data_IF_479174649137
#
_entry.id   IF_479174649137
#
_cell.length_a   1.000
_cell.length_b   1.000
_cell.length_c   1.000
_cell.angle_alpha   90.00
_cell.angle_beta   90.00
_cell.angle_gamma   90.00
#
_symmetry.space_group_name_H-M   'P 1'
#
loop_
_entity.id
_entity.type
_entity.pdbx_description
1 polymer ?
#
# COMPACT_ATOMS: atom_id res chain seq x y z
N UNK A 1 3.98 -4.04 -12.57
CA UNK A 1 2.71 -4.19 -13.93
C UNK A 1 2.28 -2.70 -14.24
N UNK A 2 2.01 -2.27 -15.69
CA UNK A 2 1.40 -1.54 -15.79
C UNK A 2 0.42 -1.74 -16.38
N UNK A 3 -0.95 -0.74 -16.42
CA UNK A 3 -1.91 -0.50 -16.34
C UNK A 3 -2.44 0.70 -17.15
N UNK A 4 -2.74 0.40 -18.37
CA UNK A 4 -3.87 1.78 -19.43
C UNK A 4 -4.73 1.86 -18.50
N UNK A 5 -5.90 2.69 -18.67
CA UNK A 5 -7.05 2.76 -18.42
C UNK A 5 -7.52 4.06 -19.40
N UNK A 6 -8.18 3.81 -20.09
CA UNK A 6 -9.13 4.24 -20.92
C UNK A 6 -8.28 5.27 -22.03
N UNK A 7 -6.96 4.70 -22.78
CA UNK A 7 -6.14 5.48 -23.60
C UNK A 7 -6.29 5.78 -24.79
N UNK A 8 -7.10 6.79 -25.51
CA UNK A 8 -7.43 6.21 -26.83
C UNK A 8 -6.71 7.26 -27.75
N UNK A 9 -5.45 7.75 -27.12
CA UNK A 9 -4.10 8.24 -28.19
C UNK A 9 -3.42 8.60 -27.38
N UNK A 10 -2.39 6.52 -27.63
CA UNK A 10 -1.43 6.56 -26.98
C UNK A 10 0.12 7.06 -27.68
N UNK A 11 1.01 7.88 -26.85
CA UNK A 11 2.20 7.97 -27.57
C UNK A 11 2.92 6.42 -28.27
N UNK A 12 3.73 6.96 -29.28
CA UNK A 12 4.16 5.53 -29.74
C UNK A 12 5.50 5.08 -28.67
N UNK A 13 6.19 6.18 -27.78
CA UNK A 13 6.98 5.44 -26.76
C UNK A 13 6.05 4.71 -25.93
N UNK A 14 4.90 4.98 -25.27
CA UNK A 14 4.23 4.14 -24.65
C UNK A 14 3.90 2.40 -25.08
N UNK A 15 3.64 3.09 -26.30
CA UNK A 15 3.84 1.43 -27.09
C UNK A 15 5.20 0.51 -27.16
N UNK A 16 6.08 1.31 -27.35
CA UNK A 16 7.40 0.73 -27.11
C UNK A 16 7.24 0.38 -25.91
N UNK A 17 7.21 1.08 -25.17
CA UNK A 17 7.63 0.84 -23.29
C UNK A 17 6.73 -0.38 -22.42
N UNK A 18 4.94 -0.63 -23.52
CA UNK A 18 4.67 -1.63 -23.15
C UNK A 18 5.01 -2.84 -23.68
N UNK A 19 5.77 -2.77 -24.74
CA UNK A 19 6.44 -4.13 -25.40
C UNK A 19 7.26 -4.56 -24.60
N UNK A 20 8.24 -3.66 -24.42
CA UNK A 20 9.57 -3.80 -23.77
C UNK A 20 9.24 -4.43 -22.05
N UNK A 21 8.62 -3.99 -21.21
CA UNK A 21 8.37 -4.25 -20.36
C UNK A 21 7.46 -6.01 -20.02
N UNK A 22 6.66 -6.11 -21.29
CA UNK A 22 6.28 -7.38 -20.80
C UNK A 22 7.59 -8.49 -21.81
N UNK A 23 8.07 -7.81 -22.79
CA UNK A 23 9.26 -8.83 -23.24
C UNK A 23 9.94 -8.91 -22.06
N UNK A 24 10.38 -7.98 -20.96
CA UNK A 24 11.51 -8.63 -19.91
C UNK A 24 10.75 -9.36 -18.72
N UNK A 25 9.35 -9.69 -19.02
CA UNK A 25 9.07 -10.64 -17.75
C UNK A 25 7.65 -9.25 -16.94
N UNK A 26 7.36 -8.50 -17.61
CA UNK A 26 6.45 -7.91 -17.37
C UNK A 26 5.45 -7.83 -17.08
N UNK A 27 4.04 -6.88 -17.01
CA UNK A 27 2.69 -7.05 -17.06
C UNK A 27 2.13 -5.78 -17.65
N UNK A 28 1.35 -5.75 -18.53
CA UNK A 28 0.66 -4.81 -19.34
C UNK A 28 -0.80 -5.25 -19.16
N UNK A 29 -1.40 -4.27 -19.23
CA UNK A 29 -2.74 -4.30 -18.82
C UNK A 29 -3.82 -3.14 -19.97
N UNK A 30 -4.24 -3.13 -20.64
CA UNK A 30 -5.11 -2.37 -21.27
C UNK A 30 -6.90 -2.31 -21.26
N UNK A 31 -6.90 -1.39 -21.05
CA UNK A 31 -9.00 -1.45 -20.48
C UNK A 31 -8.97 -0.52 -21.08
N UNK A 32 -10.48 -0.60 -21.95
CA UNK A 32 -11.16 0.30 -22.35
C UNK A 32 -11.34 0.12 -23.99
N UNK A 33 -11.00 1.09 -25.05
CA UNK A 33 -11.28 1.33 -26.61
C UNK A 33 -9.68 0.61 -26.81
N UNK A 34 -9.70 0.12 -27.96
CA UNK A 34 -8.74 -0.42 -28.47
C UNK A 34 -8.20 1.40 -29.06
N UNK A 35 -7.11 1.73 -29.34
CA UNK A 35 -6.59 3.15 -30.08
C UNK A 35 -7.05 3.12 -31.37
N UNK A 36 -7.41 4.24 -32.03
CA UNK A 36 -7.15 4.05 -33.87
C UNK A 36 -6.04 5.27 -34.15
N UNK A 37 -6.09 6.63 -33.70
CA UNK A 37 -4.80 6.95 -33.27
C UNK A 37 -3.70 7.32 -32.30
N UNK A 38 -2.49 7.50 -32.28
CA UNK A 38 -1.21 7.86 -31.53
C UNK A 38 -1.32 9.39 -31.21
N UNK A 39 -1.06 10.19 -30.44
CA UNK A 39 -0.85 11.24 -29.93
C UNK A 39 -0.14 12.15 -31.11
N UNK A 40 0.29 11.66 -32.09
CA UNK A 40 0.35 12.69 -33.25
C UNK A 40 -0.62 12.57 -34.37
N UNK A 41 -1.68 11.51 -34.50
CA UNK A 41 -2.53 11.10 -35.25
C UNK A 41 -1.96 10.38 -36.55
N UNK A 42 -1.57 9.51 -36.15
CA UNK A 42 -0.74 8.25 -36.68
C UNK A 42 -1.90 7.58 -36.46
N UNK A 43 -2.42 6.51 -37.43
CA UNK A 43 -3.13 5.08 -37.00
C UNK A 43 -1.94 4.42 -36.20
N UNK A 44 -2.40 3.42 -34.98
CA UNK A 44 -1.89 2.95 -33.85
C UNK A 44 -2.41 1.60 -33.79
N UNK A 45 -3.70 1.41 -34.33
CA UNK A 45 -4.43 0.25 -33.88
C UNK A 45 -3.48 -1.49 -34.71
N UNK A 46 -2.76 -1.24 -35.87
CA UNK A 46 -2.20 -2.43 -36.01
C UNK A 46 -1.33 -3.03 -35.66
N UNK A 47 -0.47 -1.83 -34.99
CA UNK A 47 0.93 -2.32 -34.00
C UNK A 47 0.34 -2.82 -32.51
N UNK A 48 -1.44 -1.91 -32.56
CA UNK A 48 -1.48 -2.50 -30.85
C UNK A 48 -1.96 -3.89 -31.00
N UNK A 49 -2.92 -4.15 -32.22
CA UNK A 49 -3.23 -5.51 -32.50
C UNK A 49 -2.53 -6.52 -32.84
N UNK A 50 -1.09 -6.07 -33.18
CA UNK A 50 0.02 -7.06 -32.75
C UNK A 50 0.87 -7.65 -31.07
N UNK A 51 0.50 -6.05 -30.72
CA UNK A 51 1.11 -5.88 -29.54
C UNK A 51 0.39 -6.89 -28.50
N UNK A 52 -0.95 -7.02 -28.57
CA UNK A 52 -2.24 -7.60 -28.09
C UNK A 52 -2.42 -9.50 -28.20
N UNK A 53 -1.90 -9.21 -29.97
CA UNK A 53 -2.03 -10.82 -30.26
C UNK A 53 -3.57 -10.46 -30.56
N UNK A 54 -4.23 -9.91 -30.71
CA UNK A 54 -5.84 -9.86 -31.60
C UNK A 54 -6.31 -9.26 -32.44
N UNK A 55 -7.15 -9.49 -32.98
CA UNK A 55 -8.02 -8.04 -34.10
C UNK A 55 -8.91 -7.84 -33.62
N UNK A 56 -9.03 -6.06 -33.77
CA UNK A 56 -9.78 -5.32 -34.07
C UNK A 56 -10.20 -4.55 -35.34
N UNK A 57 -11.30 -4.40 -35.62
CA UNK A 57 -11.65 -3.23 -36.61
C UNK A 57 -12.34 -2.23 -35.89
N UNK A 58 -12.07 -0.90 -36.06
CA UNK A 58 -12.54 0.36 -35.71
C UNK A 58 -14.13 0.50 -36.26
N UNK A 59 -14.57 0.86 -36.24
CA UNK A 59 -16.43 0.87 -36.95
C UNK A 59 -17.02 2.21 -36.11
N UNK A 60 -17.62 3.37 -37.13
CA UNK A 60 -18.35 4.72 -36.90
C UNK A 60 -19.27 4.50 -35.56
N UNK A 61 -19.04 4.86 -34.65
CA UNK A 61 -19.76 4.64 -33.62
C UNK A 61 -19.56 4.38 -32.29
N UNK A 62 -17.81 3.08 -32.79
CA UNK A 62 -17.50 2.36 -32.00
C UNK A 62 -17.87 2.01 -30.65
N UNK A 63 -17.86 0.54 -29.82
CA UNK A 63 -18.09 -0.16 -28.52
C UNK A 63 -19.59 -0.46 -28.38
N UNK A 64 -19.87 -1.34 -27.94
CA UNK A 64 -21.16 -1.92 -28.26
C UNK A 64 -21.89 -1.45 -26.66
N UNK A 65 -23.47 -1.12 -26.98
CA UNK A 65 -24.34 -0.64 -25.56
C UNK A 65 -24.91 -1.89 -25.34
N UNK A 66 -24.31 -1.96 -23.58
CA UNK A 66 -25.09 -3.69 -23.52
C UNK A 66 -24.96 -3.76 -22.13
N UNK A 67 -25.75 -2.61 -21.50
CA UNK A 67 -26.73 -2.74 -20.13
C UNK A 67 -27.32 -3.57 -19.82
N UNK A 68 -26.96 -4.29 -18.94
CA UNK A 68 -27.48 -5.25 -17.86
C UNK A 68 -26.66 -6.74 -18.04
N UNK A 69 -25.98 -6.75 -19.28
CA UNK A 69 -25.21 -8.44 -19.84
C UNK A 69 -24.11 -7.86 -18.71
N UNK A 70 -23.67 -9.40 -18.63
CA UNK A 70 -22.72 -9.64 -17.71
C UNK A 70 -21.40 -10.35 -17.81
N UNK A 71 -19.99 -9.31 -18.03
CA UNK A 71 -18.58 -9.87 -18.59
C UNK A 71 -18.49 -11.37 -17.53
N UNK A 72 -18.30 -12.57 -18.51
CA UNK A 72 -17.56 -13.47 -17.90
C UNK A 72 -16.68 -14.17 -18.00
N UNK A 73 -15.76 -14.31 -16.95
CA UNK A 73 -14.45 -14.73 -17.17
C UNK A 73 -13.67 -15.83 -17.37
N UNK A 74 -12.36 -15.98 -18.03
CA UNK A 74 -11.93 -17.26 -18.58
C UNK A 74 -10.91 -17.67 -18.38
N UNK A 75 -10.44 -18.69 -18.61
CA UNK A 75 -8.34 -19.16 -18.69
C UNK A 75 -8.04 -18.51 -18.23
N UNK A 76 -6.84 -17.49 -17.77
CA UNK A 76 -5.85 -16.93 -16.47
C UNK A 76 -6.88 -16.20 -15.69
N UNK A 77 -8.26 -15.90 -16.06
CA UNK A 77 -8.83 -15.20 -15.13
C UNK A 77 -9.96 -15.70 -14.58
N UNK A 78 -10.03 -16.93 -14.89
CA UNK A 78 -11.26 -17.95 -14.57
C UNK A 78 -12.09 -17.64 -13.45
N UNK A 79 -10.93 -17.20 -12.25
CA UNK A 79 -11.50 -17.35 -10.49
C UNK A 79 -12.05 -15.76 -10.43
N UNK A 80 -11.75 -14.91 -11.49
CA UNK A 80 -12.32 -13.67 -11.29
C UNK A 80 -13.94 -13.91 -11.12
N UNK A 81 -14.80 -13.28 -10.40
CA UNK A 81 -16.53 -12.99 -10.26
C UNK A 81 -16.71 -12.12 -11.42
N UNK A 82 -17.77 -12.70 -12.27
CA UNK A 82 -18.45 -12.05 -13.20
C UNK A 82 -18.39 -10.25 -12.53
N UNK A 83 -19.03 -9.70 -13.72
CA UNK A 83 -19.33 -8.52 -13.30
C UNK A 83 -20.58 -7.96 -14.29
N UNK A 84 -21.28 -7.26 -13.53
CA UNK A 84 -22.71 -6.76 -14.67
C UNK A 84 -22.20 -5.38 -15.40
N UNK A 85 -22.29 -5.06 -16.07
CA UNK A 85 -22.16 -3.67 -17.16
C UNK A 85 -24.19 -2.67 -17.10
N UNK A 86 -23.37 -1.63 -15.85
CA UNK A 86 -24.42 -1.15 -15.77
C UNK A 86 -25.19 0.37 -16.68
N UNK A 87 -24.64 1.10 -17.31
CA UNK A 87 -24.71 1.79 -17.85
C UNK A 87 -24.41 1.92 -19.21
N UNK A 88 -25.21 2.75 -19.91
CA UNK A 88 -24.85 3.10 -21.39
C UNK A 88 -24.01 3.78 -22.17
N UNK A 89 -23.40 4.64 -21.08
CA UNK A 89 -22.04 5.20 -21.06
C UNK A 89 -21.00 5.10 -21.83
N UNK A 90 -20.01 5.36 -22.27
CA UNK A 90 -18.94 5.26 -23.53
C UNK A 90 -18.08 4.25 -22.16
N UNK A 91 -17.94 4.54 -20.85
CA UNK A 91 -16.85 4.22 -20.37
C UNK A 91 -17.74 2.84 -19.57
N UNK A 92 -18.82 2.56 -19.81
CA UNK A 92 -19.17 0.91 -20.00
C UNK A 92 -19.94 0.31 -20.98
N UNK A 93 -18.99 0.60 -21.79
CA UNK A 93 -19.36 0.37 -23.76
C UNK A 93 -18.34 -0.96 -23.64
N UNK A 94 -18.75 -2.19 -24.05
CA UNK A 94 -17.64 -3.11 -24.54
C UNK A 94 -16.87 -2.61 -25.71
N UNK A 95 -15.28 -3.32 -26.06
CA UNK A 95 -15.06 -3.56 -27.17
C UNK A 95 -14.51 -4.87 -27.73
N UNK A 96 -15.72 -5.60 -28.15
CA UNK A 96 -15.08 -6.57 -28.80
C UNK A 96 -14.12 -7.31 -29.93
N UNK A 97 -12.64 -7.94 -29.23
CA UNK A 97 -11.68 -8.37 -30.53
C UNK A 97 -11.85 -10.00 -31.04
N UNK A 98 -11.16 -9.95 -31.80
CA UNK A 98 -10.69 -11.70 -32.25
C UNK A 98 -9.60 -12.31 -31.27
N UNK A 99 -9.66 -12.87 -30.76
CA UNK A 99 -8.11 -13.44 -30.14
C UNK A 99 -7.17 -14.04 -31.38
N UNK A 100 -6.40 -13.80 -31.70
CA UNK A 100 -5.85 -15.15 -32.74
C UNK A 100 -5.17 -16.35 -32.30
N UNK A 101 -5.76 -17.36 -32.65
CA UNK A 101 -5.59 -18.80 -31.91
C UNK A 101 -4.50 -19.34 -31.24
N UNK A 102 -3.13 -18.34 -31.66
CA UNK A 102 -1.84 -18.92 -31.49
C UNK A 102 -1.43 -17.99 -30.41
N UNK A 103 -1.67 -17.07 -30.22
CA UNK A 103 -0.93 -15.96 -29.52
C UNK A 103 -2.02 -15.15 -28.22
N UNK A 104 -3.45 -15.49 -28.02
CA UNK A 104 -3.53 -14.80 -27.08
C UNK A 104 -5.18 -15.57 -27.06
N UNK A 105 -4.99 -16.15 -25.57
CA UNK A 105 -6.43 -16.98 -25.24
C UNK A 105 -7.21 -15.84 -24.90
N UNK A 106 -8.51 -16.28 -24.84
CA UNK A 106 -9.60 -15.48 -24.34
C UNK A 106 -9.47 -15.52 -22.55
N UNK A 107 -9.82 -14.66 -21.95
CA UNK A 107 -9.92 -13.98 -21.15
C UNK A 107 -11.13 -13.72 -20.25
N UNK A 108 -11.71 -12.82 -21.34
CA UNK A 108 -13.22 -12.45 -20.96
C UNK A 108 -14.20 -12.57 -22.08
N UNK A 109 -15.53 -13.01 -21.76
CA UNK A 109 -16.72 -12.73 -22.77
C UNK A 109 -17.85 -11.88 -21.86
N UNK A 110 -18.79 -11.34 -23.18
CA UNK A 110 -19.99 -11.13 -23.08
C UNK A 110 -20.78 -11.94 -23.88
N UNK A 111 -21.58 -12.88 -23.43
CA UNK A 111 -22.00 -13.49 -24.55
C UNK A 111 -21.27 -14.59 -25.69
N UNK A 112 -21.51 -13.66 -27.03
CA UNK A 112 -20.72 -14.57 -27.75
C UNK A 112 -19.24 -13.63 -28.13
N UNK A 113 -19.15 -12.18 -27.61
CA UNK A 113 -18.30 -11.76 -28.13
C UNK A 113 -16.73 -11.61 -26.87
N UNK A 114 -16.03 -11.84 -27.73
CA UNK A 114 -14.69 -12.13 -26.55
C UNK A 114 -14.46 -10.70 -26.56
N UNK A 115 -14.50 -9.77 -25.29
CA UNK A 115 -14.24 -8.80 -24.20
C UNK A 115 -12.69 -9.12 -23.39
N UNK A 116 -12.01 -9.93 -23.39
CA UNK A 116 -10.72 -10.33 -22.87
C UNK A 116 -9.62 -10.88 -23.50
N UNK A 117 -8.52 -10.55 -23.09
CA UNK A 117 -7.42 -11.19 -24.50
C UNK A 117 -6.40 -11.71 -23.67
N UNK A 118 -5.36 -12.72 -23.03
CA UNK A 118 -4.43 -12.72 -22.57
C UNK A 118 -3.51 -13.56 -23.28
N UNK A 119 -1.84 -12.38 -23.93
CA UNK A 119 -0.79 -13.16 -24.51
C UNK A 119 -0.22 -13.38 -23.75
N UNK A 120 0.79 -14.30 -23.36
CA UNK A 120 1.78 -14.50 -22.58
C UNK A 120 3.09 -14.29 -23.36
N UNK A 121 4.44 -13.48 -22.91
CA UNK A 121 5.82 -13.69 -23.89
C UNK A 121 6.70 -15.09 -23.17
N UNK A 122 7.67 -15.47 -24.00
CA UNK A 122 8.28 -16.48 -23.56
C UNK A 122 9.60 -16.06 -21.81
N UNK A 123 9.43 -14.76 -21.50
CA UNK A 123 9.70 -13.84 -20.64
C UNK A 123 9.16 -14.49 -19.65
N UNK A 124 8.18 -15.08 -19.27
CA UNK A 124 6.91 -14.76 -18.30
C UNK A 124 6.54 -13.70 -17.85
N UNK A 125 6.40 -12.53 -19.17
CA UNK A 125 5.88 -11.19 -19.04
C UNK A 125 4.18 -11.84 -19.71
N UNK A 126 3.36 -10.98 -19.51
CA UNK A 126 2.11 -10.99 -20.00
C UNK A 126 1.39 -10.01 -20.63
N UNK A 127 0.84 -9.83 -21.78
CA UNK A 127 -0.42 -8.46 -22.41
C UNK A 127 -1.87 -9.12 -22.16
N UNK A 128 -2.31 -8.48 -21.46
CA UNK A 128 -3.96 -8.52 -21.45
C UNK A 128 -4.79 -7.18 -22.01
N UNK A 129 -5.51 -7.84 -22.58
CA UNK A 129 -6.40 -6.86 -23.39
C UNK A 129 -7.69 -6.84 -22.30
N UNK A 130 -8.83 -5.77 -21.87
CA UNK A 130 -10.35 -5.75 -21.33
C UNK A 130 -10.91 -4.60 -22.21
N UNK A 131 -11.49 -5.20 -22.99
CA UNK A 131 -12.34 -4.34 -23.82
C UNK A 131 -14.13 -3.60 -23.43
N UNK A 132 -13.67 -3.28 -21.73
CA UNK A 132 -14.44 -3.11 -20.92
C UNK A 132 -13.54 -2.05 -19.92
N UNK A 133 -14.54 -1.68 -18.90
CA UNK A 133 -14.06 -1.42 -17.29
C UNK A 133 -14.59 -1.91 -16.41
N UNK A 134 -13.17 -2.74 -16.11
CA UNK A 134 -13.04 -3.67 -14.54
C UNK A 134 -13.49 -2.72 -14.16
N UNK A 135 -14.79 -3.02 -12.51
CA UNK A 135 -15.06 -2.13 -11.64
C UNK A 135 -14.11 -2.34 -10.60
N UNK A 136 -13.97 -1.08 -9.61
CA UNK A 136 -13.60 -1.17 -8.18
C UNK A 136 -14.15 0.35 -7.78
N UNK A 137 -14.65 -0.56 -6.76
CA UNK A 137 -15.25 1.18 -5.55
C UNK A 137 -14.35 1.09 -4.56
N UNK A 138 -14.29 1.89 -3.64
CA UNK A 138 -13.46 2.61 -2.36
C UNK A 138 -13.75 1.67 -1.30
N UNK A 139 -13.23 0.21 -1.45
CA UNK A 139 -14.18 -1.16 -0.43
C UNK A 139 -15.67 -0.80 -0.37
N UNK A 140 -15.86 -1.59 0.43
CA UNK A 140 -17.35 -1.35 0.77
C UNK A 140 -18.44 -0.59 1.30
N UNK A 141 -17.60 0.61 0.45
CA UNK A 141 -18.01 1.82 1.21
C UNK A 141 -19.86 2.65 0.66
N UNK A 142 -19.93 1.83 -0.22
CA UNK A 142 -21.35 1.71 -0.78
C UNK A 142 -22.38 0.55 -0.11
N UNK A 143 -21.80 -0.20 1.04
CA UNK A 143 -22.59 -1.40 1.87
C UNK A 143 -22.35 -2.84 1.10
N UNK A 144 -21.82 -2.28 -0.45
CA UNK A 144 -21.30 -4.00 -0.90
C UNK A 144 -20.42 -3.22 -1.35
N UNK A 145 -19.26 -4.77 -1.83
CA UNK A 145 -18.08 -4.49 -2.61
C UNK A 145 -18.24 -5.14 -4.35
N UNK A 146 -17.22 -3.94 -4.78
CA UNK A 146 -16.60 -4.08 -6.06
C UNK A 146 -15.64 -4.04 -6.30
N UNK A 147 -14.54 -5.30 -6.72
CA UNK A 147 -13.64 -5.28 -6.97
C UNK A 147 -12.94 -6.12 -8.30
N UNK A 148 -14.02 -5.99 -8.98
CA UNK A 148 -12.85 -6.86 -10.62
C UNK A 148 -11.73 -6.53 -10.91
N UNK A 149 -11.65 -5.30 -10.53
CA UNK A 149 -10.38 -4.67 -10.90
C UNK A 149 -9.26 -5.44 -9.89
N UNK A 150 -9.04 -4.97 -8.41
CA UNK A 150 -8.36 -6.04 -7.96
C UNK A 150 -8.27 -7.68 -8.09
N UNK A 151 -9.72 -8.38 -8.59
CA UNK A 151 -9.87 -9.64 -8.64
C UNK A 151 -8.70 -9.75 -10.24
N UNK A 152 -8.54 -9.21 -10.99
CA UNK A 152 -8.04 -9.46 -12.57
C UNK A 152 -6.79 -8.84 -12.02
N UNK A 153 -6.10 -8.20 -11.27
CA UNK A 153 -4.75 -7.69 -10.96
C UNK A 153 -4.38 -8.57 -10.00
N UNK A 154 -4.81 -9.49 -9.18
CA UNK A 154 -4.69 -10.60 -8.33
C UNK A 154 -4.63 -11.79 -9.24
N UNK A 155 -5.22 -12.09 -9.89
CA UNK A 155 -5.26 -13.46 -10.94
C UNK A 155 -3.74 -13.50 -12.06
N UNK A 156 -3.57 -11.78 -11.65
CA UNK A 156 -2.55 -11.83 -13.48
C UNK A 156 -1.23 -11.76 -12.55
N UNK A 157 -1.09 -11.96 -11.04
CA UNK A 157 0.01 -11.74 -9.98
C UNK A 157 0.48 -10.59 -10.20
N UNK A 158 0.03 -9.41 -9.98
CA UNK A 158 0.14 -7.97 -9.66
C UNK A 158 0.48 -7.98 -8.55
N UNK A 159 0.44 -8.43 -7.59
CA UNK A 159 0.58 -8.34 -6.14
C UNK A 159 1.23 -9.32 -5.39
N UNK A 160 2.71 -9.80 -5.92
CA UNK A 160 3.74 -10.53 -5.47
C UNK A 160 4.11 -10.76 -4.25
N UNK A 161 4.05 -12.13 -3.69
CA UNK A 161 4.35 -11.89 -2.39
C UNK A 161 5.79 -12.11 -2.06
N UNK A 162 6.48 -12.01 -0.83
CA UNK A 162 7.66 -11.27 -0.15
C UNK A 162 8.25 -12.91 -0.79
N UNK A 163 7.67 -13.56 -0.54
CA UNK A 163 8.70 -15.25 -0.85
C UNK A 163 9.08 -15.62 0.54
N UNK A 164 9.04 -15.30 1.68
CA UNK A 164 9.34 -15.98 2.97
C UNK A 164 8.22 -17.00 3.34
N UNK A 165 6.88 -16.70 2.83
CA UNK A 165 5.65 -17.68 3.58
C UNK A 165 5.28 -18.28 2.28
N UNK A 166 5.55 -20.21 2.31
CA UNK A 166 5.01 -20.67 1.35
C UNK A 166 3.34 -20.88 1.40
N UNK A 167 3.04 -20.86 -0.13
CA UNK A 167 1.13 -20.74 0.09
C UNK A 167 0.58 -19.32 0.78
N UNK A 168 1.23 -18.38 1.09
CA UNK A 168 0.81 -17.18 1.68
C UNK A 168 1.15 -15.85 0.86
N UNK A 169 -0.16 -15.51 0.69
CA UNK A 169 0.14 -13.94 -0.61
C UNK A 169 0.52 -12.91 0.90
N UNK A 170 1.32 -12.08 1.30
CA UNK A 170 1.77 -11.71 2.52
C UNK A 170 2.33 -9.85 1.75
N UNK A 171 1.57 -9.81 0.74
CA UNK A 171 1.80 -8.68 0.12
C UNK A 171 1.05 -7.72 0.80
N UNK A 172 1.53 -5.99 0.85
CA UNK A 172 0.80 -4.89 1.61
C UNK A 172 -1.00 -4.72 0.88
N UNK A 173 -0.74 -4.69 -0.41
CA UNK A 173 -1.60 -3.65 -1.49
C UNK A 173 -2.68 -4.96 -1.26
N UNK A 174 -2.61 -6.31 -1.08
CA UNK A 174 -3.42 -7.69 -1.10
C UNK A 174 -4.07 -7.66 0.48
N UNK A 175 -3.03 -7.65 1.30
CA UNK A 175 -3.72 -7.89 2.61
C UNK A 175 -4.69 -6.85 2.78
N UNK A 176 -4.23 -5.22 2.33
CA UNK A 176 -5.09 -4.35 2.71
C UNK A 176 -6.40 -4.56 1.76
N UNK A 177 -6.50 -5.17 0.49
CA UNK A 177 -7.92 -5.68 0.50
C UNK A 177 -8.90 -6.93 0.55
N UNK A 178 -8.32 -7.77 1.34
CA UNK A 178 -8.28 -8.68 1.63
C UNK A 178 -8.59 -9.40 3.44
N UNK A 179 -7.97 -8.16 4.12
CA UNK A 179 -8.41 -8.21 5.95
C UNK A 179 -8.76 -7.13 5.72
N UNK A 180 -9.03 -7.09 7.44
CA UNK A 180 -9.18 -6.02 8.04
C UNK A 180 -8.53 -4.59 8.79
N UNK A 181 -7.15 -5.29 7.82
CA UNK A 181 -5.98 -4.02 8.54
C UNK A 181 -5.70 -3.61 6.95
N UNK A 182 -5.02 -2.30 7.00
CA UNK A 182 -4.37 -1.24 6.26
C UNK A 182 -2.89 -1.75 6.19
N UNK A 183 -2.39 -2.16 5.56
CA UNK A 183 -0.51 -2.25 5.27
C UNK A 183 0.11 -1.65 4.29
N UNK A 184 0.97 -1.24 4.81
CA UNK A 184 2.03 -0.38 4.17
C UNK A 184 3.48 -0.82 4.21
N UNK A 185 4.00 -0.74 2.98
CA UNK A 185 5.63 -0.91 2.93
C UNK A 185 6.13 0.82 2.61
N UNK A 186 7.02 1.04 3.17
CA UNK A 186 8.37 1.81 3.19
C UNK A 186 9.45 1.78 2.17
N UNK A 187 9.54 2.61 1.26
CA UNK A 187 10.81 2.32 0.63
C UNK A 187 12.21 1.62 1.36
N UNK A 188 12.36 2.39 2.80
CA UNK A 188 13.26 2.17 3.97
C UNK A 188 13.20 1.34 4.78
N UNK A 189 11.99 0.30 4.23
CA UNK A 189 12.02 -1.07 4.39
C UNK A 189 10.99 -1.57 6.44
N UNK A 190 10.47 -0.11 6.60
CA UNK A 190 9.13 -0.27 7.13
C UNK A 190 8.03 -0.87 6.71
N UNK A 191 7.72 -1.59 7.72
CA UNK A 191 6.10 -1.72 7.08
C UNK A 191 4.85 -1.17 8.33
N UNK A 192 3.90 -0.77 7.83
CA UNK A 192 3.06 -0.45 9.22
C UNK A 192 1.68 -1.37 8.97
N UNK A 193 0.90 -1.13 9.61
CA UNK A 193 -0.75 -1.87 9.78
C UNK A 193 -1.17 -1.14 10.68
N UNK A 194 -2.74 -0.78 9.96
CA UNK A 194 -3.60 -0.54 11.41
C UNK A 194 -5.13 -0.81 10.71
N UNK A 195 -6.19 -0.75 11.98
CA UNK A 195 -7.22 -1.41 11.44
C UNK A 195 -7.82 -0.30 10.36
N UNK A 196 -8.76 -1.05 9.36
CA UNK A 196 -9.12 -0.44 7.88
C UNK A 196 -10.55 -0.32 8.07
N UNK A 197 -10.84 0.94 7.76
CA UNK A 197 -11.96 1.38 7.45
C UNK A 197 -12.97 0.45 6.10
N UNK A 198 -12.38 -0.03 5.79
CA UNK A 198 -12.78 -0.54 4.12
C UNK A 198 -14.12 -1.05 4.04
N UNK A 199 -14.84 -1.65 5.54
CA UNK A 199 -16.14 -2.31 5.45
C UNK A 199 -17.19 -0.94 6.14
N UNK A 200 -16.82 -0.22 6.50
CA UNK A 200 -17.83 1.30 6.74
C UNK A 200 -18.45 1.78 5.67
N UNK A 201 -19.46 1.82 5.65
CA UNK A 201 -20.05 2.15 4.64
C UNK A 201 -20.12 3.69 4.78
N UNK A 202 -20.22 4.43 3.50
CA UNK A 202 -20.06 5.84 4.04
C UNK A 202 -21.47 6.85 3.65
N UNK A 203 -21.97 7.41 5.03
CA UNK A 203 -23.27 7.92 4.96
C UNK A 203 -23.18 9.26 5.58
N UNK A 204 -22.26 9.75 5.41
CA UNK A 204 -22.24 10.86 6.82
C UNK A 204 -22.61 12.03 5.68
N UNK A 205 -23.62 13.26 6.58
CA UNK A 205 -24.35 14.23 5.95
C UNK A 205 -23.03 15.01 5.07
N UNK A 206 -23.31 15.07 3.88
CA UNK A 206 -22.32 16.32 2.71
C UNK A 206 -22.61 17.23 3.23
N UNK A 207 -21.44 18.35 3.40
CA UNK A 207 -22.05 19.33 3.77
C UNK A 207 -21.08 20.63 3.79
N UNK A 208 -21.02 22.11 3.87
CA UNK A 208 -19.38 22.60 4.16
C UNK A 208 -19.26 22.92 5.57
N UNK A 209 -20.08 22.72 6.26
CA UNK A 209 -20.54 22.70 8.01
C UNK A 209 -20.48 21.37 8.53
N UNK A 210 -19.72 20.61 9.60
CA UNK A 210 -20.42 19.94 10.94
C UNK A 210 -21.05 19.96 11.58
N UNK A 211 -22.58 19.25 11.36
CA UNK A 211 -23.57 19.12 12.64
C UNK A 211 -23.12 18.03 13.42
N UNK A 212 -22.74 18.35 14.96
CA UNK A 212 -22.47 17.63 15.92
C UNK A 212 -24.09 16.57 16.07
N UNK A 213 -24.91 17.11 15.88
CA UNK A 213 -26.17 15.98 16.37
C UNK A 213 -26.05 14.83 15.44
N UNK A 214 -26.09 15.33 14.23
CA UNK A 214 -26.26 14.54 12.64
C UNK A 214 -25.00 13.58 12.90
N UNK A 215 -23.84 13.56 13.44
CA UNK A 215 -22.72 13.10 13.56
C UNK A 215 -22.99 12.05 14.36
N UNK A 216 -22.98 12.35 15.55
CA UNK A 216 -23.25 11.69 17.12
C UNK A 216 -24.51 10.64 16.48
N UNK A 217 -25.74 10.83 15.93
CA UNK A 217 -26.79 9.75 15.67
C UNK A 217 -25.83 8.92 14.27
N UNK A 218 -25.36 9.67 13.46
CA UNK A 218 -24.06 8.19 11.94
C UNK A 218 -23.83 7.40 13.09
N UNK A 219 -22.73 8.12 14.11
CA UNK A 219 -21.97 7.10 14.59
C UNK A 219 -21.95 6.27 15.34
N UNK A 220 -23.61 6.86 16.04
CA UNK A 220 -24.60 5.48 16.64
C UNK A 220 -24.62 4.60 15.86
N UNK A 221 -25.17 4.59 14.54
CA UNK A 221 -25.76 3.60 13.95
C UNK A 221 -24.66 2.68 12.87
N UNK A 222 -23.39 3.34 12.46
CA UNK A 222 -22.47 2.73 12.24
C UNK A 222 -21.21 3.12 12.89
N UNK A 223 -20.88 2.53 13.97
CA UNK A 223 -19.74 2.73 15.03
C UNK A 223 -18.33 2.41 13.98
N UNK A 224 -17.53 2.96 13.75
CA UNK A 224 -16.08 3.00 13.65
C UNK A 224 -15.76 1.40 13.88
N UNK A 225 -14.64 1.15 13.46
CA UNK A 225 -14.00 -0.22 13.70
C UNK A 225 -12.93 0.09 15.60
N UNK A 226 -13.00 -1.40 16.13
CA UNK A 226 -12.07 -1.04 17.07
C UNK A 226 -11.20 -0.61 16.72
N UNK A 227 -10.42 0.46 17.65
CA UNK A 227 -9.42 0.87 17.80
C UNK A 227 -8.46 0.01 17.87
N UNK A 228 -8.42 -1.14 18.69
CA UNK A 228 -7.67 -2.33 19.14
C UNK A 228 -7.36 -2.71 17.63
N UNK A 229 -5.40 -2.86 17.65
CA UNK A 229 -5.20 -3.78 16.51
C UNK A 229 -4.28 -5.33 17.54
N UNK A 230 -5.21 -6.07 17.21
CA UNK A 230 -4.39 -7.06 18.04
C UNK A 230 -4.14 -7.85 16.21
N UNK A 231 -3.25 -8.61 16.61
CA UNK A 231 -2.33 -9.15 15.47
C UNK A 231 -1.51 -10.40 16.11
N UNK A 232 -1.93 -11.39 16.15
CA UNK A 232 -1.36 -13.36 16.14
C UNK A 232 -0.68 -13.31 14.81
N UNK A 233 0.34 -13.75 15.29
CA UNK A 233 1.36 -14.97 13.66
C UNK A 233 0.88 -14.22 12.55
N UNK A 234 0.67 -12.77 12.63
CA UNK A 234 0.32 -11.99 11.23
C UNK A 234 1.53 -11.79 10.63
N UNK A 235 0.89 -12.19 9.31
CA UNK A 235 2.12 -12.47 7.96
C UNK A 235 2.40 -10.79 7.06
N UNK A 236 3.17 -10.35 7.30
CA UNK A 236 2.76 -8.91 6.27
C UNK A 236 4.63 -8.73 5.52
N UNK A 237 4.38 -8.90 4.37
CA UNK A 237 6.25 -8.44 3.64
C UNK A 237 6.80 -9.12 4.42
N UNK A 238 6.97 -10.55 4.23
CA UNK A 238 8.29 -10.84 4.88
C UNK A 238 8.55 -11.44 6.35
N UNK A 239 7.38 -10.48 7.22
CA UNK A 239 7.92 -10.57 8.63
C UNK A 239 6.13 -11.47 9.33
N UNK A 240 6.50 -12.13 10.75
CA UNK A 240 5.53 -12.72 11.59
C UNK A 240 5.45 -11.94 12.57
N UNK A 241 4.25 -11.17 12.78
CA UNK A 241 3.95 -10.17 13.75
C UNK A 241 2.96 -10.52 14.57
N UNK A 242 3.23 -10.26 15.94
CA UNK A 242 2.32 -10.46 17.08
C UNK A 242 2.68 -8.98 17.93
N UNK A 243 1.08 -8.90 17.66
CA UNK A 243 1.18 -7.18 18.67
C UNK A 243 -0.56 -6.99 19.27
N UNK A 244 -0.01 -6.53 20.37
CA UNK A 244 -1.41 -6.05 21.33
C UNK A 244 -1.40 -4.52 21.22
N UNK A 245 -1.79 -3.64 20.93
CA UNK A 245 -1.84 -1.97 20.69
C UNK A 245 -3.13 -1.43 20.58
N UNK A 246 -3.34 0.38 20.27
CA UNK A 246 -4.01 0.51 19.55
C UNK A 246 -4.02 1.70 18.54
N UNK A 247 -5.04 1.64 17.61
CA UNK A 247 -4.35 2.24 16.37
C UNK A 247 -3.37 2.03 15.22
N UNK A 248 -2.61 2.66 14.82
CA UNK A 248 -0.99 2.80 13.56
C UNK A 248 -0.23 1.80 14.56
N UNK A 249 0.39 0.88 14.00
CA UNK A 249 1.48 -0.05 14.31
C UNK A 249 2.56 0.18 13.52
N UNK A 250 3.94 0.94 13.68
CA UNK A 250 4.86 0.44 12.68
C UNK A 250 6.13 0.14 13.09
N UNK A 251 6.95 -0.80 12.20
CA UNK A 251 8.42 -0.98 12.80
C UNK A 251 9.54 -1.38 11.60
N UNK A 252 10.93 -1.35 11.80
CA UNK A 252 11.56 -1.60 10.92
C UNK A 252 12.43 -2.34 11.60
N UNK A 253 13.07 -3.52 11.34
CA UNK A 253 14.50 -4.19 12.06
C UNK A 253 15.33 -3.58 10.67
N UNK A 254 16.72 -3.74 11.07
CA UNK A 254 17.84 -3.92 10.59
C UNK A 254 18.06 -5.63 10.07
N UNK A 255 19.28 -6.01 9.13
CA UNK A 255 19.65 -7.10 8.40
C UNK A 255 19.92 -8.07 9.83
N UNK A 256 20.19 -7.84 10.96
CA UNK A 256 20.44 -8.46 11.80
C UNK A 256 18.83 -9.07 12.81
N UNK A 257 17.67 -8.62 12.33
CA UNK A 257 16.61 -8.56 13.00
C UNK A 257 16.30 -7.77 14.07
N UNK A 258 17.59 -6.40 14.28
CA UNK A 258 17.33 -6.11 15.62
C UNK A 258 15.86 -4.46 15.41
N UNK A 259 15.52 -4.42 16.24
CA UNK A 259 14.14 -3.47 16.18
C UNK A 259 15.17 -1.72 16.24
N UNK A 260 15.08 -1.54 15.11
CA UNK A 260 15.79 0.09 14.43
C UNK A 260 14.68 1.08 14.65
N UNK A 261 13.42 0.91 14.57
CA UNK A 261 12.81 1.74 14.66
C UNK A 261 10.89 0.91 14.73
N UNK A 262 10.33 1.92 15.62
CA UNK A 262 9.05 1.74 16.13
C UNK A 262 8.13 2.81 16.04
N UNK A 263 7.09 2.86 15.90
CA UNK A 263 5.98 3.59 16.37
C UNK A 263 4.39 2.75 16.69
N UNK A 264 4.11 2.49 18.05
CA UNK A 264 2.76 2.14 18.17
C UNK A 264 2.26 3.04 19.31
N UNK A 265 0.91 2.75 19.82
CA UNK A 265 0.30 2.99 20.41
C UNK A 265 -0.59 2.28 21.84
N UNK A 266 -0.42 2.14 23.27
CA UNK A 266 -1.04 1.40 24.10
C UNK A 266 -0.46 0.13 23.92
N UNK A 267 0.65 -0.04 23.70
CA UNK A 267 1.95 -1.21 24.28
C UNK A 267 2.91 -0.82 24.90
N UNK A 268 4.02 -2.07 24.89
CA UNK A 268 4.63 -2.06 25.87
C UNK A 268 6.08 -3.38 24.89
N UNK A 269 5.73 -3.81 23.93
CA UNK A 269 6.42 -4.96 23.65
C UNK A 269 5.37 -5.60 22.05
N UNK A 270 6.35 -5.70 21.21
CA UNK A 270 6.08 -6.55 19.38
C UNK A 270 7.03 -7.70 19.59
N UNK A 271 6.18 -8.79 19.32
CA UNK A 271 7.03 -10.04 19.02
C UNK A 271 7.03 -9.87 16.86
N UNK A 272 8.38 -10.25 16.65
CA UNK A 272 8.82 -9.83 15.15
C UNK A 272 9.37 -11.29 14.58
N UNK A 273 9.38 -12.09 14.02
CA UNK A 273 10.08 -13.01 13.62
C UNK A 273 10.75 -13.94 14.49
N UNK A 274 9.25 -14.11 15.47
CA UNK A 274 9.68 -15.15 17.02
C UNK A 274 10.70 -14.72 18.24
N UNK A 275 11.07 -12.86 17.53
CA UNK A 275 11.69 -12.04 18.45
C UNK A 275 10.73 -11.25 19.41
N UNK A 276 10.87 -11.17 20.36
CA UNK A 276 9.95 -10.31 21.23
C UNK A 276 11.12 -9.25 21.67
N UNK A 277 10.48 -8.22 21.33
CA UNK A 277 11.17 -6.80 21.56
C UNK A 277 9.99 -6.34 22.45
N UNK A 278 10.97 -6.33 24.06
CA UNK A 278 10.16 -5.21 25.20
C UNK A 278 10.52 -4.09 25.33
N UNK A 279 10.23 -3.31 24.78
CA UNK A 279 10.81 -1.65 24.92
C UNK A 279 10.41 -0.66 26.30
N UNK A 280 9.54 -1.39 26.71
CA UNK A 280 8.47 -0.77 28.47
C UNK A 280 8.49 -1.80 29.15
N UNK A 281 8.51 -1.22 30.57
CA UNK A 281 8.30 -2.24 31.33
C UNK A 281 6.45 -2.30 31.55
N UNK A 282 6.00 -1.04 31.24
CA UNK A 282 4.32 -1.05 31.02
C UNK A 282 4.00 -0.51 29.64
N UNK A 283 2.79 -1.06 29.66
CA UNK A 283 2.17 0.02 28.13
C UNK A 283 2.09 1.47 28.38
N UNK A 284 2.88 1.72 26.97
CA UNK A 284 3.04 3.47 27.03
C UNK A 284 1.80 3.98 26.08
N UNK A 285 0.87 5.16 26.41
CA UNK A 285 -0.03 5.76 25.68
C UNK A 285 0.55 5.68 24.11
N UNK A 286 1.66 6.13 23.99
CA UNK A 286 2.43 6.58 22.82
C UNK A 286 3.90 6.57 22.63
N UNK A 287 4.65 5.83 21.80
CA UNK A 287 6.00 5.61 21.97
C UNK A 287 6.18 5.02 20.00
N UNK A 288 7.27 6.26 19.75
CA UNK A 288 7.94 6.42 18.78
C UNK A 288 9.42 6.51 18.79
N UNK A 289 10.31 5.61 17.94
CA UNK A 289 11.85 5.89 17.66
C UNK A 289 12.25 5.27 16.66
N UNK A 290 13.29 5.94 15.86
CA UNK A 290 13.70 6.17 14.58
C UNK A 290 15.13 6.78 14.39
N UNK A 291 15.88 6.05 14.00
CA UNK A 291 17.14 6.88 13.33
C UNK A 291 17.00 8.29 12.47
N UNK A 292 17.78 9.14 12.59
CA UNK A 292 17.77 10.39 11.93
C UNK A 292 17.87 9.88 10.59
N UNK A 293 17.36 10.21 9.27
CA UNK A 293 17.38 9.82 8.20
C UNK A 293 18.39 11.07 7.81
N UNK A 294 19.16 10.14 6.70
CA UNK A 294 20.26 10.61 6.39
C UNK A 294 20.95 12.20 5.89
N UNK A 295 19.48 12.39 5.14
CA UNK A 295 19.50 13.82 4.61
C UNK A 295 19.37 15.09 5.84
N UNK A 296 19.10 14.64 6.69
CA UNK A 296 18.54 15.46 8.33
C UNK A 296 19.75 15.30 9.28
N UNK A 297 21.05 14.36 8.91
CA UNK A 297 21.72 14.12 9.60
C UNK A 297 23.06 15.72 9.68
N UNK A 298 23.41 16.02 10.42
CA UNK A 298 24.70 17.33 10.46
C UNK A 298 25.40 16.50 11.32
N UNK A 299 26.50 17.13 11.42
CA UNK A 299 27.98 16.44 11.94
C UNK A 299 27.78 16.70 13.35
N UNK A 300 28.29 16.00 14.27
CA UNK A 300 27.57 15.99 15.71
C UNK A 300 26.30 15.96 16.01
N UNK A 301 25.03 15.99 15.24
CA UNK A 301 23.56 15.94 15.14
C UNK A 301 23.35 14.51 16.14
N UNK A 302 21.99 14.58 16.52
CA UNK A 302 21.23 14.00 16.34
C UNK A 302 21.17 12.43 15.54
N UNK A 303 21.44 11.41 16.34
CA UNK A 303 21.62 10.08 15.45
C UNK A 303 20.04 9.35 15.63
N UNK A 304 19.30 9.45 16.77
CA UNK A 304 18.07 8.80 17.02
C UNK A 304 17.43 10.02 17.44
N UNK A 305 16.06 9.65 17.08
CA UNK A 305 14.64 10.35 17.33
C UNK A 305 13.89 9.77 18.32
N UNK A 306 13.24 10.17 18.72
CA UNK A 306 12.29 10.03 19.70
C UNK A 306 10.99 10.48 20.20
N UNK A 307 10.08 10.36 20.54
CA UNK A 307 8.55 10.22 21.09
C UNK A 307 7.89 9.37 22.05
N UNK A 308 7.95 9.76 23.42
CA UNK A 308 7.00 9.01 24.07
C UNK A 308 6.02 9.69 24.88
N UNK A 309 5.31 8.92 25.45
CA UNK A 309 4.28 9.70 26.02
C UNK A 309 4.34 8.62 27.45
N UNK A 310 3.66 9.14 28.40
CA UNK A 310 3.56 8.78 29.50
C UNK A 310 4.76 8.64 30.53
N UNK A 311 4.89 7.67 32.06
CA UNK A 311 5.92 7.68 32.79
C UNK A 311 6.83 6.10 32.82
N UNK A 312 8.04 6.11 33.03
CA UNK A 312 8.74 5.05 32.44
C UNK A 312 9.28 4.98 32.11
N UNK A 313 10.41 3.20 31.71
CA UNK A 313 11.81 3.50 31.49
C UNK A 313 11.71 2.85 29.48
N UNK A 314 12.10 4.09 29.14
CA UNK A 314 12.19 3.04 27.17
C UNK A 314 13.28 2.53 26.88
N UNK A 315 13.65 1.42 26.34
CA UNK A 315 14.53 0.47 25.86
C UNK A 315 14.59 0.67 24.59
N UNK A 316 15.57 1.19 23.70
CA UNK A 316 15.78 1.49 22.44
C UNK A 316 17.18 0.32 22.05
N UNK A 317 17.29 0.05 20.78
CA UNK A 317 18.50 -0.75 20.42
C UNK A 317 19.83 0.65 20.31
N UNK A 318 20.47 0.52 21.17
CA UNK A 318 21.96 1.50 20.74
C UNK A 318 23.20 1.19 19.86
N UNK A 319 22.70 -0.38 18.56
CA UNK A 319 23.88 -0.51 18.14
C UNK A 319 24.67 0.23 17.55
N UNK A 320 23.40 1.71 16.79
CA UNK A 320 24.30 3.27 15.97
C UNK A 320 24.11 4.14 17.03
N UNK A 321 24.35 4.02 18.18
CA UNK A 321 24.99 4.77 19.41
C UNK A 321 25.69 4.97 19.94
N UNK A 322 26.71 5.99 20.07
CA UNK A 322 27.82 5.62 20.63
C UNK A 322 27.23 5.88 22.13
N UNK A 323 28.82 5.11 22.91
CA UNK A 323 28.62 4.95 23.92
C UNK A 323 28.76 6.38 25.01
N UNK A 324 29.14 7.27 25.18
CA UNK A 324 29.17 8.72 25.04
C UNK A 324 27.82 9.60 24.85
N UNK A 325 26.94 8.75 23.92
CA UNK A 325 26.12 9.51 23.82
C UNK A 325 24.52 10.12 24.69
N UNK A 326 24.32 11.68 24.52
CA UNK A 326 23.65 12.11 25.47
C UNK A 326 22.02 12.13 25.04
N UNK A 327 20.90 11.81 25.85
CA UNK A 327 19.74 12.24 25.45
C UNK A 327 19.37 13.27 25.77
N UNK A 328 18.94 14.66 24.66
CA UNK A 328 18.05 15.91 24.71
C UNK A 328 16.52 15.91 24.86
N UNK A 329 15.81 16.38 25.34
CA UNK A 329 14.87 17.03 24.80
C UNK A 329 14.73 18.26 23.86
N UNK A 330 13.60 18.38 22.83
CA UNK A 330 13.77 19.67 21.98
C UNK A 330 14.03 20.97 22.91
N UNK A 331 14.70 22.18 22.44
CA UNK A 331 14.66 23.29 22.88
C UNK A 331 13.63 23.96 22.60
N UNK A 332 13.91 25.67 22.55
CA UNK A 332 12.12 26.64 22.11
C UNK A 332 12.88 26.97 21.01
N UNK A 333 13.27 26.25 19.79
CA UNK A 333 13.41 26.22 18.87
C UNK A 333 13.98 25.40 17.81
N UNK A 334 12.75 24.57 17.14
CA UNK A 334 13.25 23.40 16.10
C UNK A 334 14.93 22.85 15.83
N UNK A 335 15.44 22.09 16.09
CA UNK A 335 16.93 21.47 16.27
C UNK A 335 17.46 22.17 17.58
N UNK A 336 17.15 22.70 18.04
CA UNK A 336 17.98 23.31 19.22
C UNK A 336 17.73 22.44 20.31
N UNK A 337 19.37 22.08 21.06
CA UNK A 337 19.33 21.17 22.80
C UNK A 337 18.39 22.02 23.70
N UNK A 338 17.77 21.04 24.33
CA UNK A 338 16.90 21.48 25.39
C UNK A 338 17.21 20.72 26.82
N UNK A 339 16.83 20.20 27.61
CA UNK A 339 16.93 19.50 28.87
C UNK A 339 17.60 18.37 28.14
N UNK A 340 19.07 17.91 29.33
CA UNK A 340 19.12 16.62 29.32
C UNK A 340 17.99 15.84 29.96
N UNK A 341 17.81 14.79 29.54
CA UNK A 341 17.20 13.60 29.54
C UNK A 341 17.67 12.53 30.47
N UNK A 342 17.13 11.75 31.35
CA UNK A 342 17.97 10.93 32.60
C UNK A 342 18.18 9.71 31.33
N UNK A 343 19.15 9.11 31.14
CA UNK A 343 19.11 8.32 30.30
C UNK A 343 20.81 7.30 30.64
N UNK A 344 20.79 5.84 30.10
CA UNK A 344 22.03 5.42 30.47
C UNK A 344 22.72 4.23 29.28
N UNK A 345 23.23 3.87 28.97
CA UNK A 345 23.31 2.75 28.14
C UNK A 345 23.98 1.58 29.16
N UNK A 346 22.89 0.56 28.66
CA UNK A 346 23.29 -0.96 29.46
C UNK A 346 23.01 -2.12 28.44
N UNK A 347 24.67 -2.26 28.36
CA UNK A 347 25.07 -2.96 26.82
C UNK A 347 24.62 -2.73 25.69
N UNK A 348 23.94 -3.55 24.76
CA UNK A 348 23.08 -3.26 23.66
C UNK A 348 22.10 -2.05 23.57
N UNK A 349 21.62 -1.59 24.67
CA UNK A 349 20.46 -0.82 25.07
C UNK A 349 20.84 0.72 25.50
N UNK A 350 19.79 1.54 24.96
CA UNK A 350 19.81 3.16 25.81
C UNK A 350 18.57 3.36 25.98
N UNK A 351 18.68 3.07 27.45
CA UNK A 351 17.57 3.35 28.37
C UNK A 351 17.51 4.92 28.75
N UNK A 352 16.25 5.22 28.56
CA UNK A 352 15.22 6.58 28.58
C UNK A 352 14.71 6.81 29.64
N UNK A 353 14.55 7.52 30.43
CA UNK A 353 13.49 7.68 31.25
C UNK A 353 12.74 8.66 30.95
N UNK A 354 11.27 8.41 31.01
CA UNK A 354 9.99 9.01 30.07
C UNK A 354 9.45 9.65 31.64
N UNK A 355 9.39 10.69 31.77
CA UNK A 355 8.72 11.66 33.13
C UNK A 355 7.97 12.69 33.11
N UNK A 356 7.56 13.87 33.39
CA UNK A 356 6.66 14.93 33.12
C UNK A 356 7.52 15.91 32.63
N UNK A 357 8.86 15.59 32.42
CA UNK A 357 9.62 17.07 31.79
C UNK A 357 9.43 16.79 30.40
N UNK A 358 10.13 15.40 30.07
CA UNK A 358 10.12 14.03 28.46
C UNK A 358 9.10 14.05 28.34
N UNK A 359 7.77 13.46 28.93
CA UNK A 359 6.57 13.12 28.20
C UNK A 359 5.94 13.92 27.00
N UNK A 360 5.98 13.55 26.02
CA UNK A 360 4.85 14.35 24.58
C UNK A 360 6.09 14.86 23.96
N UNK A 361 6.90 15.37 24.07
CA UNK A 361 8.24 16.23 23.87
C UNK A 361 8.97 15.30 22.87
N UNK A 362 9.70 15.62 21.74
CA UNK A 362 10.80 15.42 20.88
C UNK A 362 11.95 15.04 21.50
N UNK A 363 12.63 13.87 21.57
CA UNK A 363 13.96 13.60 22.56
C UNK A 363 14.75 13.34 21.28
N UNK A 364 15.82 13.53 21.54
CA UNK A 364 16.95 13.44 20.52
C UNK A 364 18.11 12.76 21.41
N UNK A 365 19.28 11.62 20.45
CA UNK A 365 20.06 10.94 21.03
C UNK A 365 21.45 11.51 19.84
N UNK A 366 22.44 11.78 20.52
CA UNK A 366 23.47 12.29 19.36
C UNK A 366 24.73 12.43 20.81
N UNK A 367 26.15 12.29 20.09
CA UNK A 367 27.16 12.30 20.83
C UNK A 367 27.12 13.62 21.70
N UNK A 368 28.07 13.60 22.96
CA UNK A 368 28.44 14.26 24.13
C UNK A 368 28.36 15.49 23.80
N UNK A 369 29.28 15.53 23.01
CA UNK A 369 30.41 17.00 22.28
C UNK A 369 29.59 17.48 21.50
N UNK A 370 28.75 17.45 20.76
CA UNK A 370 28.39 17.76 19.13
C UNK A 370 28.14 19.92 20.36
N UNK A 371 29.37 20.80 19.68
CA UNK A 371 28.84 21.96 20.27
C UNK A 371 27.90 22.58 19.03
N UNK A 372 27.07 23.33 19.46
CA UNK A 372 25.83 23.71 18.42
C UNK A 372 26.51 24.48 17.17
N UNK A 373 26.72 24.34 16.11
CA UNK A 373 26.54 24.95 15.10
C UNK A 373 25.66 25.51 14.75
N UNK A 374 25.60 27.08 15.15
CA UNK A 374 25.39 28.49 14.56
C UNK A 374 24.54 28.25 13.71
N UNK A 375 23.54 28.55 13.06
CA UNK A 375 22.61 27.97 11.88
C UNK A 375 23.34 28.78 10.73
#
# INVERSE_FOLDING_TARGET
TLVTLFEPFPSQTLMSMMNDLAAQGGRVIWSGPPPVLDADGNSVTAAWNDLFGVDYAAEPGDGLIVPGREIRFAGPLAQVPAQSILTDFIVDRIYPVTPRESTAAVAATVQDWSVGAVRTTESGGSLTYLGFRPRDDQAASLGYETRTWFEVLNALGAYPASGVFEGVNDNPDYLSRTTEYLVGRFPNGTVAIAPHFRAMEEGWPGGFARNEEEDAAYLAANPPPSDALQLQDFKAWGHTITYEGTGAMAFRLDDANRLISFAGSGSNSVTLDGQTHTFADGSLPRVAWAPVAEARKVPGGALLQILAHGNGTLRISAADIPADAVVVAQGATPGSRGAVVESVREGDFLLVTIGPGSSGRWLFAGPANSAPQQP
#
